data_IF_019184739671
#
_entry.id   IF_019184739671
#
_cell.length_a   1.000
_cell.length_b   1.000
_cell.length_c   1.000
_cell.angle_alpha   90.00
_cell.angle_beta   90.00
_cell.angle_gamma   90.00
#
_symmetry.space_group_name_H-M   'P 1'
#
loop_
_entity.id
_entity.type
_entity.pdbx_description
1 polymer ?
#
# COMPACT_ATOMS: atom_id res chain seq x y z
N UNK A 1 -46.30 -9.32 10.14
CA UNK A 1 -45.31 -10.39 11.20
C UNK A 1 -44.16 -9.96 10.32
N UNK A 2 -43.48 -8.80 10.65
CA UNK A 2 -42.14 -8.57 10.35
C UNK A 2 -40.69 -9.59 10.93
N UNK A 3 -40.07 -10.49 10.53
CA UNK A 3 -38.98 -11.37 11.19
C UNK A 3 -38.04 -10.25 10.77
N UNK A 4 -37.62 -9.46 12.01
CA UNK A 4 -36.14 -8.87 12.09
C UNK A 4 -35.58 -9.89 12.42
N UNK A 5 -34.35 -10.48 11.22
CA UNK A 5 -33.79 -11.24 11.19
C UNK A 5 -31.77 -10.67 12.41
N UNK A 6 -32.75 -11.03 13.42
CA UNK A 6 -31.55 -10.73 14.64
C UNK A 6 -29.95 -11.28 14.01
N UNK A 7 -29.43 -10.10 13.29
CA UNK A 7 -27.67 -10.34 13.12
C UNK A 7 -27.08 -10.91 13.85
N UNK A 8 -26.68 -12.23 13.74
CA UNK A 8 -25.63 -13.12 14.56
C UNK A 8 -24.74 -12.19 15.12
N UNK A 9 -24.22 -11.80 16.58
CA UNK A 9 -23.17 -11.28 16.69
C UNK A 9 -21.94 -11.87 16.84
N UNK A 10 -22.27 -13.22 17.17
CA UNK A 10 -20.99 -14.63 16.73
C UNK A 10 -20.56 -14.73 15.59
N UNK A 11 -20.97 -14.30 14.47
CA UNK A 11 -20.33 -13.96 13.36
C UNK A 11 -19.07 -12.52 13.01
N UNK A 12 -18.79 -11.72 13.66
CA UNK A 12 -18.16 -11.07 13.88
C UNK A 12 -16.58 -11.87 13.63
N UNK A 13 -15.77 -11.35 12.60
CA UNK A 13 -14.43 -12.05 12.27
C UNK A 13 -13.90 -11.69 13.30
N UNK A 14 -12.55 -12.47 13.20
CA UNK A 14 -11.45 -12.06 14.72
C UNK A 14 -11.19 -10.49 14.05
N UNK A 15 -10.90 -10.31 12.59
CA UNK A 15 -10.75 -8.94 12.19
C UNK A 15 -11.04 -7.56 13.25
N UNK A 16 -12.89 -7.79 12.87
CA UNK A 16 -13.52 -6.76 13.52
C UNK A 16 -13.80 -6.72 15.12
N UNK A 17 -13.45 -7.81 16.11
CA UNK A 17 -12.79 -7.86 17.35
C UNK A 17 -11.68 -7.27 17.67
N UNK A 18 -10.38 -7.53 17.04
CA UNK A 18 -9.09 -6.97 17.29
C UNK A 18 -9.31 -5.76 16.98
N UNK A 19 -10.04 -5.41 15.88
CA UNK A 19 -10.32 -4.01 15.87
C UNK A 19 -11.22 -2.77 16.44
N UNK A 20 -12.10 -3.43 16.96
CA UNK A 20 -12.97 -2.68 18.06
C UNK A 20 -12.20 -2.25 19.47
N UNK A 21 -11.31 -4.09 19.78
CA UNK A 21 -10.35 -3.92 21.46
C UNK A 21 -9.39 -2.45 20.90
N UNK A 22 -8.71 -2.23 19.48
CA UNK A 22 -7.97 -1.25 19.55
C UNK A 22 -8.55 0.23 19.24
N UNK A 23 -10.00 0.13 18.96
CA UNK A 23 -10.65 1.25 18.79
C UNK A 23 -9.96 1.85 17.33
N UNK A 24 -9.95 1.29 16.82
CA UNK A 24 -9.59 1.31 15.24
C UNK A 24 -10.30 0.92 14.26
N UNK A 25 -11.02 1.17 12.83
CA UNK A 25 -11.43 0.97 11.85
C UNK A 25 -10.97 -0.57 11.12
N UNK A 26 -11.95 -1.51 11.51
CA UNK A 26 -11.50 -3.01 10.52
C UNK A 26 -10.75 -2.82 9.18
N UNK A 27 -11.06 -1.88 8.47
CA UNK A 27 -10.59 -1.99 7.09
C UNK A 27 -9.57 -1.42 7.07
N UNK A 28 -8.60 -0.65 8.58
CA UNK A 28 -7.07 -0.02 8.60
C UNK A 28 -6.63 -1.38 8.83
N UNK A 29 -7.00 -3.09 9.73
CA UNK A 29 -6.32 -3.42 10.44
C UNK A 29 -6.68 -4.56 8.69
N UNK A 30 -6.98 -4.42 7.84
CA UNK A 30 -7.25 -5.58 6.57
C UNK A 30 -6.32 -4.96 5.99
N UNK A 31 -6.18 -3.14 5.53
CA UNK A 31 -5.08 -2.61 4.84
C UNK A 31 -3.62 -2.87 5.42
N UNK A 32 -3.41 -2.94 6.33
CA UNK A 32 -2.23 -3.07 7.21
C UNK A 32 -1.69 -4.76 7.11
N UNK A 33 -2.87 -5.61 7.28
CA UNK A 33 -2.24 -6.74 6.62
C UNK A 33 -1.81 -6.89 5.08
N UNK A 34 -2.67 -6.61 4.29
CA UNK A 34 -2.91 -6.65 2.74
C UNK A 34 -1.06 -5.94 2.82
N UNK A 35 -1.02 -4.76 3.12
CA UNK A 35 0.69 -3.65 3.65
C UNK A 35 1.80 -4.87 3.57
N UNK A 36 1.47 -5.56 4.67
CA UNK A 36 2.32 -6.67 5.03
C UNK A 36 2.26 -7.88 3.88
N UNK A 37 1.48 -8.65 4.10
CA UNK A 37 1.60 -9.21 2.56
C UNK A 37 2.29 -8.75 1.53
N UNK A 38 1.75 -7.91 0.98
CA UNK A 38 2.58 -6.70 -0.21
C UNK A 38 3.57 -6.88 -0.32
N UNK A 39 4.42 -6.19 0.99
CA UNK A 39 5.77 -6.42 0.88
C UNK A 39 6.44 -7.95 1.20
N UNK A 40 5.46 -9.06 1.31
CA UNK A 40 6.28 -10.39 1.45
C UNK A 40 6.55 -10.65 0.17
N UNK A 41 5.05 -10.48 -0.72
CA UNK A 41 5.43 -10.73 -2.30
C UNK A 41 6.51 -9.36 -3.05
N UNK A 42 6.67 -8.19 -2.74
CA UNK A 42 7.64 -8.11 -3.45
C UNK A 42 9.00 -8.60 -3.20
N UNK A 43 9.79 -9.31 -1.74
CA UNK A 43 10.83 -9.95 -1.55
C UNK A 43 10.84 -11.00 -1.85
N UNK A 44 10.11 -12.04 -2.07
CA UNK A 44 9.72 -13.44 -2.71
C UNK A 44 10.01 -12.79 -4.48
N UNK A 45 9.02 -11.74 -4.91
CA UNK A 45 9.22 -11.96 -6.42
C UNK A 45 10.86 -11.13 -6.55
N UNK A 46 11.12 -10.44 -5.99
CA UNK A 46 12.56 -9.70 -6.09
C UNK A 46 13.42 -10.68 -6.46
N UNK A 47 13.53 -11.78 -5.45
CA UNK A 47 14.33 -12.59 -4.99
C UNK A 47 14.74 -13.76 -5.90
N UNK A 48 12.90 -14.16 -6.83
CA UNK A 48 12.69 -15.04 -7.85
C UNK A 48 13.72 -14.43 -8.64
N UNK A 49 13.35 -13.22 -9.06
CA UNK A 49 13.87 -12.82 -10.32
C UNK A 49 15.00 -12.03 -10.71
N UNK A 50 15.87 -11.82 -9.39
CA UNK A 50 17.09 -11.63 -9.52
C UNK A 50 18.14 -13.00 -9.31
N UNK A 51 17.60 -13.66 -8.07
CA UNK A 51 18.67 -14.73 -8.15
C UNK A 51 18.09 -16.24 -9.08
N UNK A 52 17.04 -16.67 -9.09
CA UNK A 52 16.26 -17.92 -9.49
C UNK A 52 16.09 -17.64 -10.99
N UNK A 53 15.44 -16.39 -11.31
CA UNK A 53 14.99 -16.87 -12.77
C UNK A 53 16.52 -15.62 -13.64
N UNK A 54 16.80 -16.96 -14.83
CA UNK A 54 18.10 -16.37 -15.70
C UNK A 54 17.42 -15.71 -17.01
N UNK A 55 15.94 -15.38 -16.68
CA UNK A 55 15.24 -14.65 -17.60
C UNK A 55 15.45 -13.05 -17.82
N UNK A 56 16.28 -12.44 -16.79
CA UNK A 56 16.63 -11.46 -16.52
C UNK A 56 18.01 -11.36 -17.47
N UNK A 57 18.71 -10.65 -17.75
CA UNK A 57 19.99 -9.83 -18.07
C UNK A 57 21.42 -10.22 -17.20
N UNK A 58 22.89 -10.79 -17.44
CA UNK A 58 23.69 -11.01 -16.73
C UNK A 58 23.72 -9.66 -15.51
N UNK A 59 23.74 -10.12 -14.31
CA UNK A 59 24.36 -9.04 -13.30
C UNK A 59 25.47 -8.55 -13.85
N UNK A 60 26.19 -7.29 -13.53
CA UNK A 60 27.36 -6.63 -14.08
C UNK A 60 27.18 -6.08 -15.46
N UNK A 61 25.88 -6.29 -16.19
CA UNK A 61 25.40 -5.50 -17.26
C UNK A 61 24.95 -3.90 -16.91
N UNK A 62 26.45 -3.10 -17.32
CA UNK A 62 26.17 -1.68 -16.95
C UNK A 62 24.99 -0.85 -18.02
N UNK A 63 24.13 -0.31 -17.69
CA UNK A 63 23.05 0.51 -18.53
C UNK A 63 22.93 1.90 -18.58
N UNK A 64 23.35 2.43 -19.44
CA UNK A 64 23.84 4.03 -19.60
C UNK A 64 21.97 4.84 -19.93
N UNK A 65 21.15 5.25 -18.67
CA UNK A 65 20.29 5.71 -19.13
C UNK A 65 20.99 7.49 -19.32
N UNK A 66 19.82 8.30 -20.13
CA UNK A 66 20.04 9.51 -20.65
C UNK A 66 20.58 10.83 -19.44
N UNK A 67 20.11 10.47 -18.11
CA UNK A 67 20.76 11.17 -17.00
C UNK A 67 21.84 10.32 -15.90
N UNK A 68 21.71 9.33 -15.80
CA UNK A 68 22.45 8.55 -14.78
C UNK A 68 22.82 6.67 -15.69
N UNK A 69 23.78 6.44 -15.05
CA UNK A 69 24.26 5.40 -15.55
C UNK A 69 23.72 4.16 -14.06
N UNK A 70 23.07 2.97 -14.61
CA UNK A 70 23.27 1.91 -13.70
C UNK A 70 24.29 0.79 -13.67
N UNK A 71 24.77 0.44 -12.47
CA UNK A 71 25.76 -0.43 -12.59
C UNK A 71 24.86 -1.94 -12.68
N UNK A 72 24.11 -2.42 -12.22
CA UNK A 72 23.13 -3.51 -12.59
C UNK A 72 22.22 -3.50 -13.05
N UNK A 73 21.88 -3.42 -14.68
CA UNK A 73 20.06 -3.40 -14.87
C UNK A 73 19.58 -4.69 -14.57
N UNK A 74 20.03 -5.72 -14.24
CA UNK A 74 19.42 -6.99 -13.44
C UNK A 74 18.75 -6.54 -12.46
N UNK A 75 19.62 -5.64 -11.56
CA UNK A 75 18.65 -5.35 -10.17
C UNK A 75 17.97 -4.31 -10.50
N UNK A 76 18.09 -3.31 -11.43
CA UNK A 76 16.72 -2.35 -11.88
C UNK A 76 15.77 -3.48 -12.29
N UNK A 77 16.01 -3.84 -13.25
CA UNK A 77 14.80 -4.68 -13.73
C UNK A 77 14.04 -5.76 -12.96
N UNK A 78 14.78 -6.53 -11.89
CA UNK A 78 13.80 -7.26 -10.90
C UNK A 78 12.89 -6.59 -9.85
N UNK A 79 13.54 -5.41 -9.53
CA UNK A 79 13.10 -4.62 -8.39
C UNK A 79 11.81 -3.79 -8.89
N UNK A 80 12.16 -2.94 -10.26
CA UNK A 80 10.79 -2.95 -10.87
C UNK A 80 9.76 -3.53 -11.41
N UNK A 81 9.91 -5.05 -11.27
CA UNK A 81 9.34 -6.07 -11.76
C UNK A 81 8.57 -6.40 -10.30
N UNK A 82 9.14 -6.65 -9.89
CA UNK A 82 8.66 -7.08 -8.07
C UNK A 82 7.56 -6.26 -7.47
N UNK A 83 8.14 -5.17 -7.80
CA UNK A 83 7.24 -3.58 -7.50
C UNK A 83 6.08 -3.60 -7.55
N UNK A 84 5.75 -3.82 -9.36
CA UNK A 84 5.15 -3.61 -10.28
C UNK A 84 3.65 -5.10 -9.72
N UNK A 85 4.13 -6.13 -9.21
CA UNK A 85 3.67 -7.51 -9.30
C UNK A 85 2.86 -7.17 -7.94
N UNK A 86 3.80 -6.22 -6.76
CA UNK A 86 2.91 -6.59 -5.35
C UNK A 86 2.61 -5.37 -5.40
N UNK A 87 2.22 -4.40 -6.31
CA UNK A 87 1.13 -3.36 -6.29
C UNK A 87 0.23 -3.70 -7.27
N UNK A 88 0.35 -4.41 -8.10
CA UNK A 88 -0.95 -5.25 -8.49
C UNK A 88 -1.81 -5.97 -7.76
N UNK A 89 -1.23 -7.33 -6.86
CA UNK A 89 -2.06 -7.74 -5.68
C UNK A 89 -2.41 -6.77 -4.37
N UNK A 90 -1.97 -5.74 -4.52
CA UNK A 90 -2.10 -4.50 -3.45
C UNK A 90 -3.46 -4.18 -4.15
N UNK A 91 -3.99 -3.64 -4.96
CA UNK A 91 -5.07 -3.72 -5.50
C UNK A 91 -5.80 -4.29 -5.51
N UNK A 92 -6.06 -5.47 -6.35
CA UNK A 92 -6.68 -6.34 -6.39
C UNK A 92 -6.96 -6.81 -4.62
N UNK A 93 -6.50 -6.82 -3.70
CA UNK A 93 -6.66 -7.19 -2.25
C UNK A 93 -7.45 -5.65 -1.36
N UNK A 94 -7.39 -4.54 -2.30
CA UNK A 94 -8.02 -3.33 -1.32
C UNK A 94 -9.18 -3.27 -2.18
N UNK A 95 -9.76 -3.83 -3.42
CA UNK A 95 -10.79 -3.50 -3.90
C UNK A 95 -11.27 -4.77 -3.59
N UNK A 96 -11.41 -6.13 -3.80
CA UNK A 96 -12.23 -7.18 -3.49
C UNK A 96 -12.28 -7.37 -2.02
N UNK A 97 -11.41 -6.82 -1.07
CA UNK A 97 -11.36 -7.22 0.18
C UNK A 97 -11.44 -6.41 1.20
N UNK A 98 -10.41 -5.14 1.00
CA UNK A 98 -10.32 -4.04 2.22
C UNK A 98 -11.26 -2.94 2.18
N UNK A 99 -11.84 -2.86 1.14
CA UNK A 99 -13.07 -1.95 0.55
C UNK A 99 -13.96 -2.53 -0.23
N UNK A 100 -14.16 -4.16 -0.21
CA UNK A 100 -15.60 -4.52 -0.59
C UNK A 100 -17.04 -4.14 -0.82
N UNK A 101 -17.12 -3.28 0.44
CA UNK A 101 -18.19 -3.21 1.01
C UNK A 101 -18.65 -1.92 0.79
N UNK A 102 -17.81 -0.91 -0.01
CA UNK A 102 -17.63 0.98 -0.44
C UNK A 102 -18.05 1.21 -1.61
N UNK A 103 -19.00 1.97 -2.08
CA UNK A 103 -19.47 1.80 -3.79
C UNK A 103 -18.20 2.21 -4.56
N UNK A 104 -18.47 1.79 -5.64
CA UNK A 104 -16.98 1.37 -6.97
C UNK A 104 -17.74 2.50 -7.40
N UNK A 105 -16.69 3.80 -7.86
CA UNK A 105 -16.98 5.01 -8.67
C UNK A 105 -16.20 4.92 -10.04
N UNK A 106 -16.38 4.89 -11.08
CA UNK A 106 -15.53 5.16 -12.20
C UNK A 106 -14.78 3.55 -12.59
N UNK A 107 -13.96 3.23 -13.89
CA UNK A 107 -13.45 2.64 -14.33
C UNK A 107 -12.52 2.06 -13.44
N UNK A 108 -11.92 0.67 -13.70
CA UNK A 108 -11.03 0.11 -13.32
C UNK A 108 -9.78 0.85 -13.01
N UNK A 109 -9.44 1.12 -14.34
CA UNK A 109 -7.59 1.82 -14.28
C UNK A 109 -7.45 2.47 -13.89
N UNK A 110 -8.77 3.19 -13.96
CA UNK A 110 -8.36 4.82 -13.05
C UNK A 110 -8.36 5.06 -11.87
N UNK A 111 -8.85 3.71 -11.06
CA UNK A 111 -8.54 3.15 -9.78
C UNK A 111 -7.32 3.00 -9.44
N UNK A 112 -7.05 2.01 -9.97
CA UNK A 112 -5.14 1.57 -10.55
C UNK A 112 -4.62 2.79 -10.24
N UNK A 113 -4.47 3.71 -11.20
CA UNK A 113 -3.38 4.37 -11.72
C UNK A 113 -4.03 5.80 -9.65
N UNK A 114 -5.01 6.01 -9.78
CA UNK A 114 -5.10 6.62 -7.89
C UNK A 114 -4.67 6.39 -6.85
N UNK A 115 -4.31 4.66 -7.14
CA UNK A 115 -3.78 4.05 -6.16
C UNK A 115 -2.54 3.75 -5.70
N UNK A 116 -1.67 3.82 -7.25
CA UNK A 116 -0.32 4.50 -7.63
C UNK A 116 -0.21 5.40 -7.24
N UNK A 117 -0.44 6.60 -7.37
CA UNK A 117 -0.58 8.44 -7.64
C UNK A 117 -0.71 8.39 -5.75
N UNK A 118 -1.26 7.78 -5.16
CA UNK A 118 -1.32 8.00 -3.33
C UNK A 118 -0.39 6.95 -2.51
N UNK A 119 0.11 6.07 -3.65
CA UNK A 119 1.22 5.36 -2.80
C UNK A 119 2.72 6.17 -3.29
N UNK A 120 3.03 7.17 -4.41
CA UNK A 120 3.93 7.92 -4.51
C UNK A 120 3.83 8.70 -3.40
N UNK A 121 2.86 9.27 -3.29
CA UNK A 121 2.84 10.57 -2.21
C UNK A 121 3.28 10.13 -0.53
N UNK A 122 2.56 8.45 -0.49
CA UNK A 122 3.64 8.07 1.33
C UNK A 122 4.85 8.39 0.86
N UNK A 123 5.67 7.66 -0.41
CA UNK A 123 6.89 7.72 -0.21
C UNK A 123 7.31 8.93 -0.53
N UNK A 124 6.98 10.13 -1.07
CA UNK A 124 7.18 11.83 -0.80
C UNK A 124 7.38 12.02 0.44
N UNK A 125 6.28 11.74 1.43
CA UNK A 125 6.53 11.91 3.00
C UNK A 125 7.53 11.35 3.43
N UNK A 126 7.71 10.14 2.95
CA UNK A 126 8.92 9.45 3.84
C UNK A 126 10.26 9.73 3.58
N UNK A 127 10.64 10.44 2.45
CA UNK A 127 11.86 11.11 1.73
C UNK A 127 11.97 12.18 2.78
N UNK A 128 10.96 13.13 2.61
CA UNK A 128 10.96 14.39 3.33
C UNK A 128 11.44 14.63 4.67
N UNK A 129 10.41 13.86 5.37
CA UNK A 129 10.48 13.61 6.85
C UNK A 129 11.98 13.04 6.95
N UNK A 130 13.06 12.10 6.40
CA UNK A 130 14.52 11.58 6.68
C UNK A 130 14.57 12.42 6.44
N UNK A 131 15.12 13.47 5.37
CA UNK A 131 15.64 14.61 5.14
C UNK A 131 15.58 16.19 6.01
N UNK A 132 14.38 16.29 6.16
CA UNK A 132 13.96 17.21 7.39
C UNK A 132 14.95 16.68 8.86
N UNK A 133 14.33 15.34 9.51
CA UNK A 133 14.39 14.89 10.89
C UNK A 133 16.09 14.89 10.38
N UNK A 134 16.69 14.26 9.85
CA UNK A 134 18.25 14.42 9.83
C UNK A 134 19.06 14.99 9.81
N UNK A 135 19.12 16.10 9.07
CA UNK A 135 19.82 17.36 8.34
C UNK A 135 19.38 18.38 9.54
N UNK A 136 18.30 18.29 9.91
CA UNK A 136 17.69 19.97 10.67
C UNK A 136 17.97 19.77 11.94
N UNK A 137 17.29 18.37 12.29
CA UNK A 137 17.10 17.95 13.88
C UNK A 137 17.97 16.87 14.29
N UNK A 138 18.98 16.73 13.70
CA UNK A 138 19.91 15.82 14.18
C UNK A 138 19.61 14.37 14.72
N UNK A 139 18.61 14.14 14.40
CA UNK A 139 17.65 12.31 14.41
C UNK A 139 18.56 11.88 13.87
N UNK A 140 18.32 10.40 14.42
CA UNK A 140 19.47 9.36 13.69
C UNK A 140 18.66 8.59 12.35
N UNK A 141 19.17 8.57 11.63
CA UNK A 141 18.65 8.32 9.77
C UNK A 141 17.38 7.27 9.65
N UNK A 142 17.89 6.61 10.79
CA UNK A 142 16.72 5.06 10.82
C UNK A 142 16.01 5.27 11.73
N UNK A 143 15.74 5.92 12.84
CA UNK A 143 14.46 6.86 13.12
C UNK A 143 13.96 7.59 12.72
N UNK A 144 14.68 9.01 12.04
CA UNK A 144 14.06 9.61 10.70
C UNK A 144 13.30 8.56 10.07
N UNK A 145 13.81 7.51 9.18
CA UNK A 145 13.41 6.26 8.02
C UNK A 145 12.25 5.74 9.21
N UNK A 146 11.88 5.25 9.72
CA UNK A 146 11.03 4.81 10.76
C UNK A 146 9.66 5.82 10.86
N UNK A 147 9.97 6.65 10.90
CA UNK A 147 9.19 8.11 11.52
C UNK A 147 8.32 8.25 9.92
N UNK A 148 9.41 8.38 9.07
CA UNK A 148 8.72 8.67 7.56
C UNK A 148 8.00 7.84 6.73
N UNK A 149 8.17 6.17 7.23
CA UNK A 149 7.76 4.88 6.59
C UNK A 149 6.42 5.31 7.43
N UNK A 150 6.08 5.81 8.44
CA UNK A 150 4.70 5.44 9.48
C UNK A 150 4.03 6.48 8.95
N UNK A 151 4.48 7.82 8.90
CA UNK A 151 3.88 8.68 8.04
C UNK A 151 2.96 8.79 6.84
N UNK A 152 4.15 8.04 6.04
CA UNK A 152 3.79 7.35 4.71
C UNK A 152 2.69 6.79 4.20
N UNK A 153 2.81 6.09 5.35
CA UNK A 153 1.43 4.69 5.59
C UNK A 153 0.05 5.20 5.72
N UNK A 154 0.60 6.32 6.86
CA UNK A 154 -0.45 6.86 7.77
C UNK A 154 -1.77 7.89 6.35
N UNK A 155 -0.63 8.97 5.53
CA UNK A 155 -1.34 9.17 4.77
C UNK A 155 -1.92 8.71 3.31
N UNK A 156 -1.43 7.34 2.97
CA UNK A 156 -1.36 6.51 1.92
C UNK A 156 -3.12 5.47 2.31
N UNK A 157 -3.41 5.62 3.86
CA UNK A 157 -4.49 5.10 3.91
C UNK A 157 -5.48 6.28 4.38
N UNK A 158 -5.07 7.49 4.97
CA UNK A 158 -6.18 8.49 4.38
C UNK A 158 -6.86 8.92 3.14
N UNK A 159 -5.44 8.70 2.32
CA UNK A 159 -5.77 9.04 0.79
C UNK A 159 -6.96 7.62 0.65
N UNK A 160 -6.91 6.45 0.90
CA UNK A 160 -7.25 5.43 -0.28
C UNK A 160 -8.61 5.25 0.66
N UNK A 161 -8.64 5.86 1.87
CA UNK A 161 -10.21 5.93 2.52
C UNK A 161 -10.71 6.87 2.52
N UNK A 162 -10.34 7.88 2.49
CA UNK A 162 -11.26 9.04 2.26
C UNK A 162 -11.33 9.50 0.75
N UNK A 163 -10.19 9.60 -0.17
CA UNK A 163 -10.68 9.89 -2.03
C UNK A 163 -10.55 9.03 -2.68
N UNK A 164 -10.15 7.64 -2.56
CA UNK A 164 -10.38 6.46 -3.03
C UNK A 164 -11.35 5.35 -3.30
N UNK A 165 -11.84 5.24 -2.14
CA UNK A 165 -12.80 4.53 -0.99
C UNK A 165 -13.79 5.32 -0.40
N UNK A 166 -14.08 6.33 -0.29
CA UNK A 166 -15.51 7.15 0.32
C UNK A 166 -16.13 5.83 1.03
N UNK A 167 -16.75 6.49 2.33
CA UNK A 167 -17.54 5.40 3.05
C UNK A 167 -18.71 6.10 2.26
N UNK A 168 -20.59 5.31 2.45
CA UNK A 168 -21.38 5.87 1.95
C UNK A 168 -22.37 6.44 2.88
N UNK A 169 -21.84 6.62 3.87
CA UNK A 169 -22.33 7.06 5.10
C UNK A 169 -22.13 8.92 5.30
N UNK A 170 -21.25 9.41 4.06
CA UNK A 170 -20.90 10.63 3.71
C UNK A 170 -21.91 10.91 2.76
N UNK A 171 -22.43 10.18 2.18
CA UNK A 171 -24.02 10.96 1.33
C UNK A 171 -25.06 11.19 2.12
N UNK A 172 -25.12 10.78 3.43
CA UNK A 172 -26.91 10.69 3.94
C UNK A 172 -26.69 12.54 4.78
N UNK A 173 -26.57 13.77 4.06
CA UNK A 173 -26.84 14.71 4.76
C UNK A 173 -27.17 15.35 3.55
N UNK A 174 -28.76 15.08 3.22
CA UNK A 174 -29.38 16.34 2.55
C UNK A 174 -29.58 17.46 3.53
N UNK A 175 -29.30 18.87 2.89
CA UNK A 175 -29.48 19.72 3.50
C UNK A 175 -31.23 20.04 2.64
#
# INVERSE_FOLDING_TARGET
>A
METTASADPSSSSFIDRLAARLHVPPEFLKFLLVGGVTFVINLAAFKLLYDVLPVLPAGDTEFDFVFFTHPDIRLLLASVLAVELAIIFKFFALENWTFRDRPRRGWGPVRFLRLNATSIVGQIITVATVNILTPVFGISPYVSLSIGVVLGFMANWLFSAYLIWPSARSKASPA
#
